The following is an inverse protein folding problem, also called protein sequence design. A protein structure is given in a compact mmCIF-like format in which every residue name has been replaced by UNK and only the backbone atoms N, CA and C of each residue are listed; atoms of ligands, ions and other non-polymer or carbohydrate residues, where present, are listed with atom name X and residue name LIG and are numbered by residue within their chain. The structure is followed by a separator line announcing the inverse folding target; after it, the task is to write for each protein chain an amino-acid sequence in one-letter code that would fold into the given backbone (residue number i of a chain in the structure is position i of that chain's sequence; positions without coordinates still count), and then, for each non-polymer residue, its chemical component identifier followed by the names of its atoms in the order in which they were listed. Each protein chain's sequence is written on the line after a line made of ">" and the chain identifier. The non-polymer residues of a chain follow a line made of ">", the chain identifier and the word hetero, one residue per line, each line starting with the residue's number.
data_IF_790831075293
#
_entry.id   IF_790831075293
#
_cell.length_a   1.000
_cell.length_b   1.000
_cell.length_c   1.000
_cell.angle_alpha   90.00
_cell.angle_beta   90.00
_cell.angle_gamma   90.00
#
_symmetry.space_group_name_H-M   'P 1'
#
loop_
_entity.id
_entity.type
_entity.pdbx_description
1 polymer ?
#
# COMPACT_ATOMS: atom_id res chain seq x y z
N UNK A 1 6.54 -3.58 2.96
CA UNK A 1 7.34 -4.42 2.28
C UNK A 1 8.31 -3.29 1.39
N UNK A 2 9.31 -3.91 1.56
CA UNK A 2 10.96 -3.01 0.77
C UNK A 2 11.91 -3.82 0.05
N UNK A 3 12.69 -3.13 -0.54
CA UNK A 3 13.61 -3.39 -1.65
C UNK A 3 15.00 -4.03 -0.55
N UNK A 4 15.23 -5.50 -0.31
CA UNK A 4 16.48 -5.44 0.37
C UNK A 4 17.77 -6.14 -1.22
N UNK A 5 18.78 -5.11 -0.71
CA UNK A 5 20.14 -4.85 -1.16
C UNK A 5 21.17 -4.93 -0.69
N UNK A 6 22.54 -5.43 -0.94
CA UNK A 6 24.01 -5.38 -0.54
C UNK A 6 24.13 -3.82 -0.22
N UNK A 7 24.70 -3.17 0.45
CA UNK A 7 24.97 -2.33 0.56
C UNK A 7 26.42 -1.62 -0.23
N UNK A 8 27.11 -2.43 0.20
CA UNK A 8 28.28 -2.28 -1.00
C UNK A 8 28.12 -2.33 -2.27
N UNK A 9 27.26 -3.43 -2.83
CA UNK A 9 26.24 -3.10 -4.08
C UNK A 9 26.02 -1.89 -4.48
N UNK A 10 25.21 -1.65 -3.53
CA UNK A 10 24.35 -0.50 -3.78
C UNK A 10 25.37 1.06 -4.37
N UNK A 11 26.89 0.85 -3.17
CA UNK A 11 27.53 1.78 -3.67
C UNK A 11 28.49 1.64 -4.75
N UNK A 12 28.46 0.89 -5.00
CA UNK A 12 29.50 0.19 -6.58
C UNK A 12 28.93 0.38 -8.02
N UNK A 13 27.49 0.10 -7.81
CA UNK A 13 26.44 0.20 -9.15
C UNK A 13 26.06 1.16 -8.92
N UNK A 14 25.97 2.12 -8.09
CA UNK A 14 25.16 3.29 -8.33
C UNK A 14 25.84 4.74 -7.93
N UNK A 15 26.87 5.13 -8.23
CA UNK A 15 27.90 5.80 -7.48
C UNK A 15 27.48 6.96 -7.53
N UNK A 16 26.29 7.40 -8.31
CA UNK A 16 25.49 8.76 -8.79
C UNK A 16 24.00 8.42 -8.69
N UNK A 17 23.48 8.14 -7.65
CA UNK A 17 22.48 7.72 -7.34
C UNK A 17 21.66 9.37 -8.05
N UNK A 18 20.21 9.24 -8.81
CA UNK A 18 19.35 9.80 -9.21
C UNK A 18 18.86 10.71 -7.69
N UNK A 19 18.97 10.06 -6.49
CA UNK A 19 18.66 10.80 -5.46
C UNK A 19 19.49 10.04 -4.42
N UNK A 20 20.28 11.13 -3.23
CA UNK A 20 20.76 10.43 -2.16
C UNK A 20 19.26 9.69 -1.11
N UNK A 21 20.97 8.65 -0.19
CA UNK A 21 20.19 8.34 0.79
C UNK A 21 19.80 9.17 1.93
N UNK A 22 20.36 10.31 1.83
CA UNK A 22 19.45 11.53 2.61
C UNK A 22 18.42 12.14 2.53
N UNK A 23 18.01 11.97 0.71
CA UNK A 23 16.93 12.54 0.38
C UNK A 23 15.63 11.53 0.90
N UNK A 24 15.83 10.65 1.78
CA UNK A 24 15.10 9.61 2.02
C UNK A 24 14.73 9.78 3.70
N UNK A 25 15.46 11.17 4.19
CA UNK A 25 15.19 11.40 5.53
C UNK A 25 14.42 12.65 5.80
N UNK A 26 13.32 12.07 6.52
CA UNK A 26 12.28 12.49 6.80
C UNK A 26 11.78 13.50 8.42
N UNK A 27 12.33 15.14 8.33
CA UNK A 27 12.52 16.44 9.19
C UNK A 27 10.78 16.17 9.75
N UNK A 28 10.37 15.65 10.73
CA UNK A 28 8.91 15.28 11.55
C UNK A 28 9.53 16.58 12.80
N UNK A 29 8.26 17.54 12.58
CA UNK A 29 7.60 18.74 14.09
C UNK A 29 6.95 17.59 14.47
N UNK A 30 7.44 17.08 15.82
CA UNK A 30 6.65 16.43 16.89
C UNK A 30 6.25 17.59 18.07
N UNK A 31 6.61 18.85 17.92
CA UNK A 31 6.03 20.25 18.61
C UNK A 31 6.67 20.89 18.03
N UNK A 32 6.04 22.53 18.49
CA UNK A 32 6.99 23.60 17.72
C UNK A 32 8.51 23.92 18.28
N UNK A 33 8.64 23.23 18.94
CA UNK A 33 10.09 22.82 19.02
C UNK A 33 11.25 21.68 18.93
N UNK A 34 10.31 20.54 19.24
CA UNK A 34 11.25 19.42 18.75
C UNK A 34 10.73 18.80 17.42
N UNK A 35 12.07 18.40 16.73
CA UNK A 35 12.07 18.16 15.48
C UNK A 35 12.42 16.61 15.79
N UNK A 36 12.33 15.90 14.74
CA UNK A 36 12.56 14.57 14.86
C UNK A 36 12.74 14.17 13.30
N UNK A 37 14.80 13.34 12.92
CA UNK A 37 14.79 13.16 11.55
C UNK A 37 14.32 11.43 11.67
N UNK A 38 13.36 11.20 10.36
CA UNK A 38 12.79 9.73 10.23
C UNK A 38 13.54 9.24 9.30
N UNK A 39 14.62 8.39 9.19
CA UNK A 39 15.20 7.29 8.37
C UNK A 39 14.17 7.04 7.58
N UNK A 40 13.61 7.42 6.74
CA UNK A 40 12.49 5.97 5.43
C UNK A 40 13.89 4.79 4.76
N UNK A 41 14.80 4.17 5.04
CA UNK A 41 15.55 3.23 4.89
C UNK A 41 16.32 2.75 6.12
N UNK A 42 16.59 1.47 6.05
CA UNK A 42 17.25 0.81 7.44
C UNK A 42 19.10 0.25 6.66
N UNK A 43 19.77 0.19 7.20
CA UNK A 43 21.14 -0.46 7.10
C UNK A 43 21.46 -0.93 8.23
N UNK A 44 21.30 -2.46 7.85
CA UNK A 44 21.70 -3.83 9.05
C UNK A 44 22.65 -4.22 8.36
N UNK A 45 24.06 -5.00 9.09
CA UNK A 45 25.00 -5.80 8.28
C UNK A 45 24.95 -6.06 6.75
N UNK A 46 25.52 -4.93 6.07
CA UNK A 46 25.39 -4.86 4.69
C UNK A 46 24.19 -4.52 3.61
N UNK A 47 22.88 -4.55 4.23
CA UNK A 47 21.26 -5.25 4.08
C UNK A 47 21.17 -3.94 4.03
N UNK A 48 20.91 -3.17 2.53
CA UNK A 48 20.40 -1.88 2.89
C UNK A 48 18.29 -2.21 2.22
N UNK A 49 17.64 -1.68 3.35
CA UNK A 49 16.29 -1.71 3.08
C UNK A 49 15.85 -0.28 2.78
N UNK A 50 15.17 -0.22 1.49
CA UNK A 50 14.52 0.79 0.75
C UNK A 50 12.97 0.14 0.44
N UNK A 51 12.36 1.39 0.80
CA UNK A 51 10.69 1.35 0.47
C UNK A 51 10.63 0.98 -0.85
N UNK A 52 9.60 0.07 -1.29
CA UNK A 52 9.85 -0.21 -2.72
C UNK A 52 9.81 1.32 -3.69
N UNK A 53 9.02 2.09 -3.28
CA UNK A 53 8.81 3.22 -4.56
C UNK A 53 10.11 4.02 -4.24
N UNK A 54 10.58 4.38 -3.49
CA UNK A 54 11.88 5.01 -3.55
C UNK A 54 13.08 3.56 -4.23
N UNK A 55 12.94 3.09 -4.10
CA UNK A 55 13.98 1.82 -4.84
C UNK A 55 13.71 2.18 -6.15
N UNK A 56 12.88 2.32 -6.51
CA UNK A 56 12.62 2.75 -8.57
C UNK A 56 13.40 3.83 -8.66
N UNK A 57 12.95 4.76 -7.77
CA UNK A 57 13.77 6.29 -8.25
C UNK A 57 15.56 6.15 -7.62
N UNK A 58 15.98 5.38 -6.70
CA UNK A 58 17.10 5.33 -6.43
C UNK A 58 18.20 4.64 -7.54
N UNK A 59 17.63 2.86 -7.66
CA UNK A 59 18.49 2.29 -8.07
C UNK A 59 18.59 2.56 -9.75
N UNK A 60 19.55 2.01 -9.91
CA UNK A 60 19.72 1.88 -11.43
C UNK A 60 18.96 0.82 -12.13
N UNK A 61 19.03 0.77 -13.48
CA UNK A 61 17.89 -0.49 -14.09
C UNK A 61 18.29 -1.76 -14.01
N UNK A 62 19.77 -1.87 -13.56
CA UNK A 62 20.81 -3.23 -13.53
C UNK A 62 20.23 -3.77 -12.47
N UNK A 63 20.80 -3.04 -11.29
CA UNK A 63 20.05 -2.89 -10.27
C UNK A 63 18.54 -3.57 -9.86
N UNK A 64 17.67 -2.73 -10.32
CA UNK A 64 16.41 -3.13 -10.27
C UNK A 64 15.99 -4.64 -11.24
N UNK A 65 16.99 -4.75 -12.51
CA UNK A 65 16.80 -6.00 -13.25
C UNK A 65 17.09 -7.49 -12.58
N UNK A 66 18.21 -7.32 -11.36
CA UNK A 66 18.62 -8.24 -10.70
C UNK A 66 17.73 -8.64 -9.07
N UNK A 67 17.16 -7.73 -8.71
CA UNK A 67 16.14 -8.05 -7.69
C UNK A 67 14.88 -9.02 -8.12
N UNK A 68 15.01 -10.01 -7.61
CA UNK A 68 13.80 -11.07 -7.67
C UNK A 68 12.78 -10.66 -6.95
N UNK A 69 12.14 -10.80 -7.30
CA UNK A 69 10.66 -9.90 -7.02
C UNK A 69 10.13 -11.59 -5.89
N UNK A 70 10.33 -11.04 -5.11
CA UNK A 70 9.71 -12.45 -4.04
C UNK A 70 7.67 -12.31 -3.79
N UNK A 71 7.68 -11.46 -4.65
CA UNK A 71 5.87 -11.18 -4.02
C UNK A 71 5.18 -12.39 -4.55
N UNK A 72 4.31 -13.40 -3.84
CA UNK A 72 3.32 -13.84 -4.03
C UNK A 72 2.36 -13.58 -4.70
N UNK A 73 1.75 -14.65 -5.49
CA UNK A 73 0.68 -14.42 -6.41
C UNK A 73 -0.83 -13.86 -5.47
N UNK A 74 -1.53 -12.87 -6.02
CA UNK A 74 -2.55 -12.16 -5.40
C UNK A 74 -3.57 -13.38 -5.05
N UNK A 75 -3.85 -13.39 -3.78
CA UNK A 75 -5.06 -14.52 -3.41
C UNK A 75 -6.18 -14.06 -4.31
N UNK A 76 -6.59 -14.75 -4.71
CA UNK A 76 -8.08 -14.47 -5.47
C UNK A 76 -9.31 -14.60 -4.41
N UNK A 77 -10.19 -13.76 -4.24
CA UNK A 77 -11.30 -13.67 -3.84
C UNK A 77 -12.47 -13.51 -4.36
N UNK A 78 -13.10 -14.11 -5.34
CA UNK A 78 -14.12 -14.46 -6.05
C UNK A 78 -15.67 -13.33 -5.11
N UNK A 79 -15.58 -14.26 -4.20
CA UNK A 79 -16.86 -13.11 -3.19
C UNK A 79 -16.54 -12.06 -3.04
N UNK A 80 -15.81 -11.23 -3.43
CA UNK A 80 -15.42 -9.78 -3.52
C UNK A 80 -16.46 -8.94 -4.46
N UNK A 81 -18.17 -8.63 -3.95
CA UNK A 81 -18.88 -8.07 -5.14
C UNK A 81 -19.07 -6.96 -4.06
N UNK A 82 -18.89 -6.15 -4.93
CA UNK A 82 -19.69 -4.14 -4.60
C UNK A 82 -21.24 -4.29 -5.15
N UNK A 83 -22.20 -4.06 -4.10
CA UNK A 83 -23.54 -3.73 -4.63
C UNK A 83 -24.41 -2.80 -4.75
N UNK A 84 -23.04 -1.67 -4.53
CA UNK A 84 -23.64 -0.08 -4.37
C UNK A 84 -23.36 0.11 -6.06
N UNK A 85 -23.87 1.77 -6.12
CA UNK A 85 -23.97 1.98 -7.54
C UNK A 85 -22.89 3.51 -7.22
N UNK A 86 -21.74 3.52 -7.90
CA UNK A 86 -20.73 4.74 -8.40
C UNK A 86 -21.58 5.71 -8.96
N UNK A 87 -21.52 7.37 -8.82
CA UNK A 87 -21.46 8.56 -9.07
C UNK A 87 -20.84 8.00 -10.41
N UNK A 88 -21.10 9.18 -11.19
CA UNK A 88 -20.34 9.42 -12.66
C UNK A 88 -18.77 9.69 -12.18
N UNK A 89 -18.34 10.79 -11.66
CA UNK A 89 -17.10 11.25 -11.21
C UNK A 89 -16.18 9.86 -10.53
N UNK A 90 -16.49 9.36 -9.42
CA UNK A 90 -16.31 8.25 -8.94
C UNK A 90 -15.99 6.73 -9.94
N UNK A 91 -16.83 6.12 -11.27
CA UNK A 91 -16.65 5.95 -12.10
C UNK A 91 -15.57 6.12 -12.61
N UNK A 92 -15.33 7.23 -12.89
CA UNK A 92 -14.05 8.48 -14.11
C UNK A 92 -12.84 7.87 -12.92
N UNK A 93 -12.41 7.85 -11.59
CA UNK A 93 -10.89 7.87 -10.90
C UNK A 93 -11.28 6.24 -11.47
N UNK A 94 -12.29 5.58 -10.45
CA UNK A 94 -12.14 3.86 -11.01
C UNK A 94 -11.56 3.39 -12.27
N UNK A 95 -12.00 4.18 -13.52
CA UNK A 95 -11.53 3.49 -14.70
C UNK A 95 -10.01 3.56 -14.98
N UNK A 96 -9.66 5.28 -14.34
CA UNK A 96 -8.48 6.02 -14.46
C UNK A 96 -7.25 5.36 -13.64
N UNK A 97 -8.03 4.63 -12.15
CA UNK A 97 -6.92 3.85 -11.49
C UNK A 97 -6.84 2.76 -11.76
N UNK A 98 -7.80 1.70 -12.34
CA UNK A 98 -7.40 0.65 -13.35
C UNK A 98 -7.05 0.26 -14.45
N UNK A 99 -6.87 1.07 -15.29
CA UNK A 99 -6.10 1.16 -16.27
C UNK A 99 -5.05 1.38 -16.32
N UNK A 100 -4.55 2.45 -15.26
CA UNK A 100 -2.83 2.76 -15.13
C UNK A 100 -2.22 2.44 -14.21
N UNK A 101 -2.69 1.95 -13.25
CA UNK A 101 -1.75 0.97 -11.75
C UNK A 101 -2.32 -0.29 -11.66
N UNK A 102 -3.41 -0.54 -11.85
CA UNK A 102 -3.99 -2.16 -11.10
C UNK A 102 -4.51 -2.75 -12.93
N UNK A 103 -4.02 -2.76 -14.34
CA UNK A 103 -4.70 -3.83 -14.99
C UNK A 103 -3.60 -4.78 -14.70
N UNK A 104 -4.16 -6.01 -15.21
CA UNK A 104 -3.12 -7.45 -14.82
C UNK A 104 -1.30 -7.09 -15.71
N UNK A 105 -1.26 -6.87 -16.39
CA UNK A 105 0.53 -6.67 -16.62
C UNK A 105 0.88 -5.86 -15.19
N UNK A 106 0.16 -4.42 -15.50
CA UNK A 106 1.11 -3.25 -14.22
C UNK A 106 1.27 -4.07 -12.94
N UNK A 107 -0.20 -4.71 -12.44
CA UNK A 107 0.12 -5.26 -11.01
C UNK A 107 0.72 -6.68 -10.67
N UNK A 108 1.55 -7.17 -12.00
CA UNK A 108 2.06 -8.34 -12.00
C UNK A 108 4.10 -7.96 -12.07
N UNK A 109 4.11 -6.76 -12.55
CA UNK A 109 5.34 -5.90 -12.75
C UNK A 109 5.50 -4.72 -11.04
N UNK A 110 4.06 -5.24 -10.49
CA UNK A 110 4.53 -4.64 -8.81
C UNK A 110 4.60 -3.11 -8.71
N UNK A 111 4.03 -2.24 -9.75
CA UNK A 111 3.90 -1.21 -10.01
C UNK A 111 2.51 -0.36 -9.73
N UNK A 112 1.50 -1.08 -9.12
CA UNK A 112 0.41 -0.43 -8.87
C UNK A 112 0.21 0.16 -7.31
N UNK A 113 1.09 1.36 -7.15
CA UNK A 113 1.32 2.80 -6.24
C UNK A 113 0.96 3.97 -6.36
N UNK A 114 -0.44 4.18 -6.03
CA UNK A 114 -0.83 5.83 -6.18
C UNK A 114 -1.43 6.46 -5.19
N UNK A 115 -1.58 7.68 -5.12
CA UNK A 115 -2.43 8.29 -4.42
C UNK A 115 -3.47 8.83 -5.04
N UNK A 116 -4.77 8.92 -4.32
CA UNK A 116 -5.97 9.10 -4.66
C UNK A 116 -6.67 10.51 -3.69
N UNK A 117 -6.39 11.37 -4.34
CA UNK A 117 -6.42 12.59 -4.38
C UNK A 117 -8.12 13.11 -4.17
N UNK A 118 -9.09 13.37 -3.47
CA UNK A 118 -10.71 13.89 -3.72
C UNK A 118 -11.12 14.97 -2.15
N UNK A 119 -12.09 15.60 -2.51
CA UNK A 119 -12.58 16.04 -1.17
C UNK A 119 -13.30 15.45 -0.63
N UNK A 120 -13.03 15.63 1.01
CA UNK A 120 -14.00 14.63 1.95
C UNK A 120 -15.80 14.97 1.59
N UNK A 121 -16.08 13.43 1.36
CA UNK A 121 -17.38 13.59 1.38
C UNK A 121 -17.79 12.52 -0.06
N UNK A 122 -16.88 12.86 -1.13
CA UNK A 122 -16.73 12.66 -2.38
C UNK A 122 -16.84 11.03 -2.92
N UNK A 123 -16.48 10.54 -1.35
CA UNK A 123 -16.53 9.00 -1.64
C UNK A 123 -15.86 8.03 -2.01
N UNK A 124 -14.14 8.30 -1.66
CA UNK A 124 -13.64 7.49 -1.86
C UNK A 124 -13.40 5.78 -1.54
N UNK A 125 -13.67 5.72 -0.13
CA UNK A 125 -14.07 4.74 0.02
C UNK A 125 -14.56 3.60 -0.91
N UNK A 126 -16.15 4.56 -1.78
CA UNK A 126 -16.62 4.02 -2.49
C UNK A 126 -15.59 3.43 -3.83
N UNK A 127 -14.71 4.39 -4.24
CA UNK A 127 -13.88 3.74 -5.63
C UNK A 127 -12.81 3.01 -5.07
N UNK A 128 -12.80 2.71 -3.51
CA UNK A 128 -11.79 1.63 -3.37
C UNK A 128 -12.25 0.11 -3.26
N UNK A 129 -13.73 0.54 -3.08
CA UNK A 129 -14.88 -0.90 -3.06
C UNK A 129 -14.88 -1.26 -4.41
N UNK A 130 -15.11 -0.51 -5.46
CA UNK A 130 -15.55 -0.84 -6.68
C UNK A 130 -13.85 -1.54 -7.53
N UNK A 131 -13.00 -0.59 -6.99
CA UNK A 131 -11.47 -1.44 -7.73
C UNK A 131 -11.18 -2.82 -6.81
N UNK A 132 -11.65 -3.36 -5.72
CA UNK A 132 -11.57 -4.30 -5.07
C UNK A 132 -12.18 -5.63 -5.91
N UNK A 133 -13.93 -4.63 -6.05
CA UNK A 133 -14.61 -5.70 -6.82
C UNK A 133 -13.68 -6.11 -8.35
N UNK A 134 -13.66 -5.36 -8.97
CA UNK A 134 -13.09 -5.40 -10.00
C UNK A 134 -12.02 -6.28 -10.07
N UNK A 135 -10.65 -6.01 -9.38
CA UNK A 135 -9.49 -7.24 -9.10
C UNK A 135 -9.67 -8.72 -8.68
N UNK A 136 -10.70 -8.59 -7.74
CA UNK A 136 -11.10 -10.37 -6.87
C UNK A 136 -9.79 -10.53 -6.38
N UNK A 137 -9.54 -9.91 -5.55
CA UNK A 137 -8.31 -9.92 -4.61
C UNK A 137 -8.44 -9.61 -3.43
N UNK A 138 -7.90 -10.50 -2.47
CA UNK A 138 -7.51 -10.37 -1.22
C UNK A 138 -7.08 -8.66 -1.15
N UNK A 139 -8.27 -7.94 -0.02
CA UNK A 139 -8.00 -6.46 -0.32
C UNK A 139 -7.37 -6.38 1.53
N UNK A 140 -6.86 -5.31 1.64
CA UNK A 140 -6.56 -5.07 3.10
C UNK A 140 -6.59 -3.46 2.93
N UNK A 141 -7.51 -3.21 3.72
CA UNK A 141 -7.98 -1.60 4.33
C UNK A 141 -7.16 -1.24 5.76
N UNK A 142 -5.92 -0.80 5.96
CA UNK A 142 -5.18 0.26 6.83
C UNK A 142 -6.16 1.31 7.56
N UNK A 143 -5.93 0.91 8.76
CA UNK A 143 -6.74 2.19 9.11
C UNK A 143 -6.03 2.78 10.90
N UNK A 144 -6.26 4.22 10.70
CA UNK A 144 -5.46 5.01 11.83
C UNK A 144 -6.12 4.76 13.21
N UNK A 145 -7.18 4.60 13.44
CA UNK A 145 -7.99 4.18 14.85
C UNK A 145 -9.30 3.68 14.34
N UNK A 146 -10.40 3.27 15.70
CA UNK A 146 -11.37 2.27 15.90
C UNK A 146 -12.07 3.12 14.90
N UNK A 147 -12.70 4.36 15.36
CA UNK A 147 -13.65 4.86 14.91
C UNK A 147 -13.51 4.82 13.30
N UNK A 148 -12.38 4.70 12.99
CA UNK A 148 -12.19 5.04 11.35
C UNK A 148 -12.61 3.44 10.61
N UNK A 149 -12.13 2.40 11.39
CA UNK A 149 -12.55 0.90 11.73
C UNK A 149 -14.32 0.71 11.76
N UNK A 150 -14.36 1.03 12.67
CA UNK A 150 -16.13 0.82 12.76
C UNK A 150 -16.65 1.35 11.59
N UNK A 151 -16.20 2.59 10.80
CA UNK A 151 -16.88 2.87 9.97
C UNK A 151 -17.09 2.27 8.55
N UNK A 152 -16.04 2.02 8.13
CA UNK A 152 -15.20 1.15 7.32
C UNK A 152 -16.19 -0.53 7.29
N UNK A 153 -16.36 -0.95 8.73
CA UNK A 153 -17.00 -2.26 8.76
C UNK A 153 -18.51 -1.94 8.52
N UNK A 154 -19.15 -1.10 8.75
CA UNK A 154 -20.79 -0.69 8.43
C UNK A 154 -20.50 0.07 6.65
N UNK A 155 -19.73 0.47 6.02
CA UNK A 155 -19.58 0.55 5.12
C UNK A 155 -19.37 -1.14 3.86
N UNK A 156 -18.68 -1.93 4.52
CA UNK A 156 -18.23 -3.79 3.56
C UNK A 156 -19.68 -4.03 3.93
N UNK A 157 -20.25 -3.90 5.06
CA UNK A 157 -21.35 -4.77 5.59
C UNK A 157 -22.75 -4.56 4.92
N UNK A 158 -22.81 -3.06 4.35
CA UNK A 158 -23.92 -2.45 3.82
C UNK A 158 -23.85 -2.71 2.02
N UNK A 159 -22.44 -2.42 1.83
CA UNK A 159 -22.14 -2.77 -0.01
C UNK A 159 -21.88 -4.03 -0.31
N UNK A 160 -21.17 -5.11 0.39
CA UNK A 160 -20.60 -5.81 0.25
C UNK A 160 -20.34 -7.08 1.27
N UNK A 161 -21.88 -7.48 1.40
CA UNK A 161 -22.22 -8.20 1.99
C UNK A 161 -21.93 -9.91 2.05
N UNK A 162 -21.91 -10.15 1.01
CA UNK A 162 -21.34 -11.35 0.44
C UNK A 162 -19.37 -11.90 0.77
N UNK A 163 -18.98 -10.89 1.08
CA UNK A 163 -17.57 -10.34 1.07
C UNK A 163 -17.28 -11.02 2.52
N UNK A 164 -16.18 -11.88 3.18
CA UNK A 164 -16.09 -12.40 4.25
C UNK A 164 -15.52 -11.08 4.76
N UNK A 165 -15.69 -10.13 6.08
CA UNK A 165 -14.80 -9.35 6.71
C UNK A 165 -13.72 -10.06 7.61
N UNK A 166 -12.82 -9.81 7.36
CA UNK A 166 -11.69 -9.50 8.56
C UNK A 166 -11.35 -8.75 9.52
N UNK A 167 -10.78 -8.86 10.47
CA UNK A 167 -10.33 -7.81 11.24
C UNK A 167 -9.13 -8.10 12.10
N UNK A 168 -7.92 -6.87 12.22
CA UNK A 168 -6.69 -7.16 12.81
C UNK A 168 -6.68 -5.94 13.44
N UNK A 169 -6.68 -6.01 14.84
CA UNK A 169 -6.92 -5.18 15.91
C UNK A 169 -6.47 -5.62 17.63
N UNK A 170 -5.68 -4.90 18.00
CA UNK A 170 -5.09 -5.88 18.99
C UNK A 170 -4.87 -7.23 18.98
N UNK A 171 -5.46 -7.70 20.10
CA UNK A 171 -5.46 -9.20 20.16
C UNK A 171 -6.94 -9.63 18.91
N UNK A 172 -7.04 -9.42 18.50
CA UNK A 172 -8.23 -10.06 17.44
C UNK A 172 -7.33 -10.32 15.95
N UNK A 173 -7.41 -11.22 15.73
CA UNK A 173 -6.99 -11.91 14.32
C UNK A 173 -7.69 -12.37 13.31
N UNK A 174 -8.43 -11.94 13.00
CA UNK A 174 -9.69 -12.34 12.04
C UNK A 174 -9.48 -12.40 10.93
N UNK A 175 -9.46 -13.54 9.85
CA UNK A 175 -8.97 -13.31 8.25
C UNK A 175 -10.64 -13.69 7.66
N UNK A 176 -10.41 -12.67 6.35
CA UNK A 176 -11.25 -12.78 5.58
C UNK A 176 -10.57 -12.38 3.88
N UNK A 177 -11.83 -12.04 3.14
CA UNK A 177 -11.55 -11.48 1.94
C UNK A 177 -11.09 -9.58 1.61
N UNK A 178 -11.75 -9.20 2.66
CA UNK A 178 -11.48 -8.00 3.28
C UNK A 178 -10.82 -7.86 4.08
N UNK A 179 -9.46 -7.24 4.89
CA UNK A 179 -9.16 -7.26 5.78
C UNK A 179 -9.52 -5.96 6.60
N UNK A 180 -9.87 -5.22 7.21
CA UNK A 180 -9.64 -4.18 7.93
C UNK A 180 -8.38 -4.04 9.22
N UNK A 181 -7.15 -3.52 9.13
CA UNK A 181 -5.81 -3.72 9.94
C UNK A 181 -5.74 -2.04 10.45
N UNK A 182 -6.00 -2.23 12.04
CA UNK A 182 -5.07 -0.84 12.78
C UNK A 182 -3.64 -0.90 12.55
N UNK A 183 -3.35 0.27 11.98
CA UNK A 183 -1.92 0.80 11.74
C UNK A 183 -0.89 -0.16 12.58
N UNK A 184 -1.56 -0.20 14.34
CA UNK A 184 -0.32 -0.50 15.02
C UNK A 184 -0.66 -1.48 15.02
N UNK A 185 -1.74 -2.49 14.73
CA UNK A 185 -1.36 -3.83 14.20
C UNK A 185 -0.78 -4.51 13.20
N UNK A 186 -0.58 -3.96 12.05
CA UNK A 186 0.32 -4.04 11.18
C UNK A 186 1.61 -3.79 10.96
N UNK A 187 1.76 -3.06 12.24
CA UNK A 187 3.57 -2.65 12.50
C UNK A 187 3.95 -3.97 13.58
N UNK A 188 3.43 -4.41 14.38
CA UNK A 188 3.62 -5.49 15.31
C UNK A 188 3.47 -6.66 14.75
N UNK A 189 2.70 -7.33 13.37
CA UNK A 189 2.82 -8.30 13.23
C UNK A 189 3.99 -8.53 11.83
N UNK A 190 4.87 -9.10 12.78
CA UNK A 190 6.73 -10.21 12.57
C UNK A 190 6.09 -11.30 11.97
#
# INVERSE_FOLDING_TARGET
>A
EGVIISFKKYMEECPKPKGSLSDMMIEVRITRTIKKTIMAYKLEDDKLFIPRKSAFDLLNKKLLTSIKNKMSDFTKCPNIKYEGKLKENQIVVLKYLYKNFYCKKKVKKGKGITTVVMKAGRGKSFVVLGLAHILKVKTVVVVPNDKVLVGWKKVLEKYMPKSKIGIYSGKTKIDGDIVLMMIHSAVSTK
#
